data_IF_654826965147
#
_entry.id   IF_654826965147
#
_cell.length_a   1.000
_cell.length_b   1.000
_cell.length_c   1.000
_cell.angle_alpha   90.00
_cell.angle_beta   90.00
_cell.angle_gamma   90.00
#
_symmetry.space_group_name_H-M   'P 1'
#
loop_
_entity.id
_entity.type
_entity.pdbx_description
1 polymer ?
#
# COMPACT_ATOMS: atom_id res chain seq x y z
N UNK A 1 -2.89 8.13 62.23
CA UNK A 1 -1.68 6.92 61.44
C UNK A 1 -1.52 7.31 60.35
N UNK A 2 0.13 7.71 59.98
CA UNK A 2 0.97 8.32 59.16
C UNK A 2 0.64 7.12 57.77
N UNK A 3 0.71 6.28 58.22
CA UNK A 3 0.71 4.60 57.28
C UNK A 3 -0.65 4.90 56.65
N UNK A 4 -1.72 5.76 56.72
CA UNK A 4 -2.71 6.06 56.26
C UNK A 4 -2.28 6.89 54.80
N UNK A 5 -1.79 7.81 55.36
CA UNK A 5 -1.31 8.99 54.11
C UNK A 5 -0.53 8.58 53.27
N UNK A 6 0.46 7.46 53.80
CA UNK A 6 1.35 6.88 52.70
C UNK A 6 0.84 5.72 52.36
N UNK A 7 -0.39 5.16 52.32
CA UNK A 7 -0.92 4.71 51.22
C UNK A 7 -2.06 5.42 50.29
N UNK A 8 -2.30 6.70 50.69
CA UNK A 8 -2.99 7.35 49.68
C UNK A 8 -2.11 7.96 48.54
N UNK A 9 -0.80 7.89 49.23
CA UNK A 9 0.56 8.75 48.07
C UNK A 9 0.87 7.61 47.67
N UNK A 10 0.84 6.78 47.91
CA UNK A 10 1.43 5.52 46.90
C UNK A 10 0.03 4.85 45.95
N UNK A 11 -1.25 5.38 46.58
CA UNK A 11 -2.28 4.85 45.29
C UNK A 11 -1.84 5.99 43.92
N UNK A 12 -2.25 7.00 44.53
CA UNK A 12 -1.47 8.38 43.63
C UNK A 12 -0.51 8.05 42.68
N UNK A 13 0.37 7.79 43.06
CA UNK A 13 1.72 7.50 42.27
C UNK A 13 1.44 5.94 41.43
N UNK A 14 0.59 5.00 41.99
CA UNK A 14 0.25 3.91 41.04
C UNK A 14 -0.12 3.85 39.84
N UNK A 15 -1.10 4.93 40.59
CA UNK A 15 -2.48 5.73 39.40
C UNK A 15 -1.45 6.66 38.29
N UNK A 16 -0.82 7.32 38.48
CA UNK A 16 0.07 8.02 37.34
C UNK A 16 0.72 6.58 36.89
N UNK A 17 1.58 6.05 37.68
CA UNK A 17 2.81 5.34 36.76
C UNK A 17 1.95 4.47 35.71
N UNK A 18 0.90 3.71 36.16
CA UNK A 18 0.54 3.05 35.26
C UNK A 18 -0.57 3.43 34.08
N UNK A 19 -0.64 4.73 34.32
CA UNK A 19 -1.11 5.52 33.23
C UNK A 19 0.17 6.01 32.17
N UNK A 20 1.20 6.17 32.55
CA UNK A 20 2.54 6.75 32.22
C UNK A 20 3.08 5.06 31.17
N UNK A 21 2.84 3.93 31.53
CA UNK A 21 3.30 2.32 31.38
C UNK A 21 2.27 2.49 30.52
N UNK A 22 0.93 2.61 30.44
CA UNK A 22 -0.13 2.77 28.92
C UNK A 22 0.19 3.28 27.41
N UNK A 23 0.65 4.81 27.91
CA UNK A 23 1.05 5.48 26.94
C UNK A 23 2.11 5.25 26.32
N UNK A 24 3.35 4.47 27.13
CA UNK A 24 4.56 4.10 26.50
C UNK A 24 4.21 2.71 26.00
N UNK A 25 3.47 1.82 26.09
CA UNK A 25 3.80 0.97 25.40
C UNK A 25 2.54 1.12 24.15
N UNK A 26 1.72 2.06 23.89
CA UNK A 26 0.45 2.92 22.67
C UNK A 26 2.09 3.37 21.43
N UNK A 27 3.16 3.96 22.62
CA UNK A 27 3.71 4.89 21.95
C UNK A 27 4.65 3.56 20.98
N UNK A 28 5.49 2.67 21.93
CA UNK A 28 6.13 1.37 21.26
C UNK A 28 5.20 0.68 20.29
N UNK A 29 3.89 0.36 20.48
CA UNK A 29 3.02 -0.04 19.69
C UNK A 29 3.48 1.00 18.19
N UNK A 30 3.43 1.85 18.60
CA UNK A 30 3.14 3.12 17.00
C UNK A 30 4.23 3.11 16.23
N UNK A 31 5.61 2.89 17.26
CA UNK A 31 6.99 2.88 16.42
C UNK A 31 6.78 1.72 16.22
N UNK A 32 6.50 0.49 16.70
CA UNK A 32 7.31 -0.85 15.92
C UNK A 32 6.10 -0.86 14.63
N UNK A 33 5.01 -0.17 14.81
CA UNK A 33 3.87 -0.59 13.22
C UNK A 33 4.08 -0.06 11.89
N UNK A 34 5.25 1.09 12.32
CA UNK A 34 6.01 1.69 11.26
C UNK A 34 7.28 1.09 10.31
N UNK A 35 8.07 -0.25 11.53
CA UNK A 35 8.92 -0.72 10.91
C UNK A 35 8.74 -1.55 9.89
N UNK A 36 9.70 -1.52 8.51
CA UNK A 36 8.89 -2.46 7.44
C UNK A 36 9.62 -3.78 7.83
N UNK A 37 8.88 -4.75 7.14
CA UNK A 37 9.31 -6.45 7.52
C UNK A 37 10.87 -6.33 7.65
N UNK A 38 11.72 -7.33 7.83
CA UNK A 38 13.29 -7.55 7.86
C UNK A 38 13.16 -8.22 6.23
N UNK A 39 14.27 -8.21 5.33
CA UNK A 39 14.37 -8.76 3.74
C UNK A 39 14.92 -10.45 4.24
N UNK A 40 14.88 -11.01 4.15
CA UNK A 40 15.67 -12.38 3.53
C UNK A 40 16.55 -12.64 3.19
N UNK A 41 17.82 -13.17 3.71
CA UNK A 41 18.82 -13.78 3.41
C UNK A 41 19.50 -13.65 1.68
N UNK A 42 18.17 -14.23 1.00
CA UNK A 42 18.35 -14.18 0.08
C UNK A 42 18.43 -12.82 -1.20
N UNK A 43 17.28 -12.53 -0.72
CA UNK A 43 17.07 -10.84 -1.42
C UNK A 43 18.37 -10.24 -1.54
N UNK A 44 18.50 -9.68 -3.03
CA UNK A 44 19.83 -8.72 -3.61
C UNK A 44 19.41 -7.82 -2.82
N UNK A 45 20.77 -7.20 -2.76
CA UNK A 45 20.79 -6.09 -2.14
C UNK A 45 20.90 -4.91 -3.20
N UNK A 46 20.23 -3.59 -2.75
CA UNK A 46 19.64 -2.75 -4.10
C UNK A 46 19.51 -1.37 -3.28
N UNK A 47 19.62 -0.58 -3.85
CA UNK A 47 18.88 1.18 -3.71
C UNK A 47 17.88 1.32 -4.57
N UNK A 48 17.10 0.58 -5.52
CA UNK A 48 16.47 1.17 -6.39
C UNK A 48 16.04 -0.09 -7.57
N UNK A 49 15.05 0.26 -8.25
CA UNK A 49 14.49 -0.37 -8.93
C UNK A 49 15.70 -0.86 -10.30
N UNK A 50 16.40 -0.12 -10.69
CA UNK A 50 17.52 -0.57 -11.21
C UNK A 50 18.30 -1.80 -10.92
N UNK A 51 18.62 -2.14 -9.40
CA UNK A 51 19.09 -2.71 -8.78
C UNK A 51 18.70 -4.42 -8.97
N UNK A 52 17.30 -4.15 -9.50
CA UNK A 52 16.14 -5.58 -9.65
C UNK A 52 16.67 -6.58 -10.60
N UNK A 53 16.92 -8.18 -9.89
CA UNK A 53 17.93 -8.84 -10.81
C UNK A 53 16.84 -9.76 -11.68
N UNK A 54 16.76 -9.93 -12.80
CA UNK A 54 15.84 -10.35 -13.85
C UNK A 54 16.28 -12.13 -13.55
N UNK A 55 15.38 -13.26 -13.04
CA UNK A 55 15.84 -14.35 -12.71
C UNK A 55 15.59 -15.10 -13.72
N UNK A 56 14.18 -14.48 -14.30
CA UNK A 56 13.71 -15.66 -15.65
C UNK A 56 13.03 -14.99 -16.68
N UNK A 57 13.15 -15.10 -18.36
CA UNK A 57 12.62 -14.51 -19.02
C UNK A 57 11.46 -16.01 -19.55
N UNK A 58 10.12 -15.59 -19.59
CA UNK A 58 9.60 -16.82 -20.73
C UNK A 58 9.43 -16.12 -21.58
N UNK A 59 9.14 -17.00 -23.00
CA UNK A 59 8.51 -16.35 -24.38
C UNK A 59 10.02 -15.25 -24.73
N UNK A 60 9.23 -14.42 -25.86
CA UNK A 60 9.53 -13.57 -26.56
C UNK A 60 8.59 -12.13 -26.74
N UNK A 61 8.74 -11.29 -26.11
CA UNK A 61 8.34 -10.06 -26.89
C UNK A 61 7.69 -9.95 -27.90
N UNK A 62 6.58 -9.76 -28.25
CA UNK A 62 5.77 -9.81 -30.01
C UNK A 62 6.30 -8.86 -30.86
N UNK A 63 7.15 -9.06 -31.92
CA UNK A 63 7.53 -8.16 -32.92
C UNK A 63 6.52 -7.92 -33.62
N UNK A 64 6.26 -6.56 -33.84
CA UNK A 64 4.98 -5.74 -34.55
C UNK A 64 5.33 -5.07 -36.04
N UNK A 65 4.59 -5.55 -36.99
CA UNK A 65 5.41 -5.19 -38.20
C UNK A 65 4.35 -3.80 -38.47
N UNK A 66 4.22 -3.14 -37.32
CA UNK A 66 3.54 -1.71 -37.14
C UNK A 66 4.17 -1.05 -35.95
N UNK A 67 3.68 0.41 -36.08
CA UNK A 67 4.35 1.23 -34.38
C UNK A 67 2.99 0.71 -33.89
N UNK A 68 2.87 -0.20 -32.57
CA UNK A 68 2.37 -0.44 -31.80
C UNK A 68 0.83 0.71 -30.93
N UNK A 69 0.01 0.94 -31.01
CA UNK A 69 -0.40 1.71 -30.00
C UNK A 69 -1.18 1.25 -28.75
N UNK A 70 -0.40 2.51 -27.18
CA UNK A 70 -0.88 2.51 -25.99
C UNK A 70 -2.20 1.76 -26.07
N UNK A 71 -2.11 1.23 -25.01
CA UNK A 71 -3.31 0.43 -24.56
C UNK A 71 -4.88 1.20 -23.88
N UNK A 72 -4.71 2.40 -23.58
CA UNK A 72 -5.50 3.42 -23.47
C UNK A 72 -5.78 4.40 -25.05
N UNK A 73 -4.72 4.68 -25.84
CA UNK A 73 -5.40 4.98 -27.15
C UNK A 73 -6.37 4.14 -27.79
N UNK A 74 -6.08 2.46 -27.69
CA UNK A 74 -6.68 1.79 -28.09
C UNK A 74 -8.28 1.37 -27.90
N UNK A 75 -8.13 1.59 -26.19
CA UNK A 75 -9.20 1.65 -25.37
C UNK A 75 -10.32 3.07 -25.96
N UNK A 76 -9.70 4.36 -25.77
CA UNK A 76 -10.44 5.45 -26.07
C UNK A 76 -11.03 4.91 -27.96
N UNK A 77 -10.32 4.28 -28.74
CA UNK A 77 -10.47 4.22 -29.79
C UNK A 77 -11.94 3.82 -30.46
N UNK A 78 -11.93 2.53 -29.00
CA UNK A 78 -13.30 1.15 -29.18
C UNK A 78 -14.41 1.56 -28.54
N UNK A 79 -13.87 2.90 -27.67
CA UNK A 79 -14.71 3.31 -26.77
C UNK A 79 -15.24 2.30 -25.27
N UNK A 80 -14.19 1.49 -25.29
CA UNK A 80 -14.28 0.52 -24.15
C UNK A 80 -13.63 0.73 -22.85
N UNK A 81 -12.87 2.09 -22.73
CA UNK A 81 -12.02 2.67 -21.61
C UNK A 81 -12.85 4.44 -21.66
N UNK A 82 -13.29 5.05 -20.77
CA UNK A 82 -13.97 6.61 -20.50
C UNK A 82 -13.39 7.16 -19.71
N UNK A 83 -12.29 7.38 -19.42
CA UNK A 83 -11.61 8.05 -18.34
C UNK A 83 -11.51 9.23 -18.09
N UNK A 84 -13.31 10.29 -18.97
CA UNK A 84 -13.94 11.32 -18.89
C UNK A 84 -15.26 11.26 -17.78
N UNK A 85 -15.56 9.96 -18.08
CA UNK A 85 -16.78 9.75 -16.97
C UNK A 85 -15.96 9.29 -15.68
N UNK A 86 -15.01 8.62 -15.56
CA UNK A 86 -13.96 8.12 -14.47
C UNK A 86 -14.02 9.35 -13.63
N UNK A 87 -13.19 10.64 -14.27
CA UNK A 87 -13.06 11.64 -14.05
C UNK A 87 -14.11 12.43 -13.27
N UNK A 88 -15.02 12.24 -13.97
CA UNK A 88 -16.76 13.48 -13.22
C UNK A 88 -17.00 12.30 -12.63
N UNK A 89 -16.95 11.06 -11.94
CA UNK A 89 -17.59 10.31 -10.98
C UNK A 89 -16.66 9.92 -9.61
N UNK A 90 -14.95 10.14 -9.91
CA UNK A 90 -14.47 9.42 -9.21
C UNK A 90 -13.28 10.13 -8.70
N UNK A 91 -12.87 11.25 -9.90
CA UNK A 91 -12.10 12.17 -9.76
C UNK A 91 -10.69 11.65 -10.31
N UNK A 92 -9.44 11.95 -10.10
CA UNK A 92 -8.04 11.40 -11.09
C UNK A 92 -7.82 10.43 -10.76
N UNK A 93 -7.85 9.59 -11.60
CA UNK A 93 -7.30 8.33 -11.53
C UNK A 93 -8.21 7.51 -11.80
N UNK A 94 -9.40 7.51 -12.05
CA UNK A 94 -10.53 6.39 -12.23
C UNK A 94 -11.07 6.65 -14.02
N UNK A 95 -11.62 5.27 -13.84
CA UNK A 95 -11.94 4.86 -15.59
C UNK A 95 -13.18 4.46 -15.44
N UNK A 96 -14.08 4.45 -16.24
CA UNK A 96 -15.29 3.52 -16.82
C UNK A 96 -14.95 2.45 -17.61
N UNK A 97 -14.95 1.35 -17.34
CA UNK A 97 -15.14 0.71 -18.78
C UNK A 97 -16.23 -0.03 -19.07
N UNK A 98 -16.40 0.05 -20.06
CA UNK A 98 -17.52 0.14 -21.21
C UNK A 98 -18.10 -1.30 -22.26
N UNK A 99 -18.71 -1.67 -22.70
CA UNK A 99 -19.13 -2.06 -23.73
C UNK A 99 -18.53 -3.85 -23.87
N UNK A 100 -17.42 -3.73 -25.31
CA UNK A 100 -16.70 -5.07 -24.89
C UNK A 100 -15.54 -5.04 -23.91
N UNK A 101 -14.83 -4.25 -23.97
CA UNK A 101 -13.40 -4.29 -22.68
C UNK A 101 -14.67 -4.24 -21.35
N UNK A 102 -15.66 -3.93 -21.07
CA UNK A 102 -16.36 -4.62 -19.87
C UNK A 102 -16.39 -5.90 -19.45
N UNK A 103 -16.64 -6.80 -20.84
CA UNK A 103 -17.20 -8.28 -20.76
C UNK A 103 -15.54 -8.65 -20.90
N UNK A 104 -14.55 -8.33 -21.50
CA UNK A 104 -12.91 -8.84 -21.17
C UNK A 104 -12.62 -8.38 -19.62
N UNK A 105 -12.77 -7.50 -19.52
CA UNK A 105 -11.95 -7.14 -18.43
C UNK A 105 -13.04 -8.57 -16.71
N UNK A 106 -14.51 -8.52 -16.66
CA UNK A 106 -14.64 -9.64 -16.26
C UNK A 106 -14.52 -11.02 -16.56
N UNK A 107 -13.91 -11.51 -17.86
CA UNK A 107 -13.47 -12.85 -17.98
C UNK A 107 -11.91 -12.98 -17.73
N UNK A 108 -11.43 -11.74 -17.22
CA UNK A 108 -9.79 -11.97 -16.68
C UNK A 108 -10.03 -12.36 -15.51
#
# INVERSE_FOLDING_TARGET
SDLKKELENNKIKLNELSKSVGELEQQIDLKLSIIPNLVDEKTPLGTNEEDNIEIKKILTPRVFAFKPKEHFELAQQNGWIDFESGVKLAKSRFSVIRGFGAKIYRAL
#
